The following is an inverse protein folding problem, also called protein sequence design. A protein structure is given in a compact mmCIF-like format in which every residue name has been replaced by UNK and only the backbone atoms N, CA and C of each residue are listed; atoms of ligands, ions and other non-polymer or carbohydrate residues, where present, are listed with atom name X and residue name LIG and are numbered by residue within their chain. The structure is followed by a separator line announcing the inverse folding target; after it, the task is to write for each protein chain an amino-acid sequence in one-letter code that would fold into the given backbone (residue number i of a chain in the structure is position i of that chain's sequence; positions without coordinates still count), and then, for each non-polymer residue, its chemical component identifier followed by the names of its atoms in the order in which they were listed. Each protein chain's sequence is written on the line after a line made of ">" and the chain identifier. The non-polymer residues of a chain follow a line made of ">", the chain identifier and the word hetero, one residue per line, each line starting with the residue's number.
data_IF_026851013578
#
_entry.id   IF_026851013578
#
_cell.length_a   1.000
_cell.length_b   1.000
_cell.length_c   1.000
_cell.angle_alpha   90.00
_cell.angle_beta   90.00
_cell.angle_gamma   90.00
#
_symmetry.space_group_name_H-M   'P 1'
#
loop_
_entity.id
_entity.type
_entity.pdbx_description
1 polymer ?
#
# COMPACT_ATOMS: atom_id res chain seq x y z
N UNK A 1 51.17 7.74 -114.72
CA UNK A 1 51.67 8.52 -112.93
C UNK A 1 50.49 9.27 -112.68
N UNK A 2 49.93 8.76 -111.72
CA UNK A 2 48.27 9.52 -110.90
C UNK A 2 47.90 8.10 -110.95
N UNK A 3 47.14 8.00 -109.42
CA UNK A 3 46.94 7.24 -108.74
C UNK A 3 46.31 7.47 -107.81
N UNK A 4 45.65 6.69 -107.11
CA UNK A 4 44.91 6.90 -105.56
C UNK A 4 43.87 8.54 -105.54
N UNK A 5 42.50 8.00 -105.05
CA UNK A 5 41.74 8.86 -104.83
C UNK A 5 41.46 8.91 -103.20
N UNK A 6 41.66 9.85 -102.95
CA UNK A 6 41.78 9.08 -101.20
C UNK A 6 40.32 8.48 -100.48
N UNK A 7 39.77 7.22 -100.02
CA UNK A 7 38.85 7.24 -99.00
C UNK A 7 38.53 7.22 -97.78
N UNK A 8 38.28 8.22 -97.69
CA UNK A 8 38.59 8.37 -95.74
C UNK A 8 36.87 7.69 -95.29
N UNK A 9 36.65 6.61 -94.75
CA UNK A 9 35.67 6.47 -93.69
C UNK A 9 35.31 6.92 -93.06
N UNK A 10 33.48 7.56 -92.52
CA UNK A 10 32.96 7.85 -91.61
C UNK A 10 32.50 6.88 -90.89
N UNK A 11 32.88 6.52 -89.46
CA UNK A 11 32.36 5.36 -88.40
C UNK A 11 30.94 5.78 -88.42
N UNK A 12 29.73 5.45 -88.23
CA UNK A 12 28.81 5.87 -87.53
C UNK A 12 28.43 4.25 -87.07
N UNK A 13 28.14 4.30 -85.59
CA UNK A 13 27.83 3.30 -85.36
C UNK A 13 26.49 2.92 -84.98
N UNK A 14 26.08 1.90 -85.36
CA UNK A 14 24.35 1.86 -85.19
C UNK A 14 24.27 0.09 -85.19
N UNK A 15 23.53 -0.98 -84.08
CA UNK A 15 23.60 -1.92 -83.79
C UNK A 15 22.02 -2.56 -84.26
N UNK A 16 22.36 -3.35 -85.77
CA UNK A 16 21.22 -3.52 -86.94
C UNK A 16 21.29 -4.93 -87.66
N UNK A 17 22.05 -5.80 -87.31
CA UNK A 17 21.79 -6.86 -88.21
C UNK A 17 21.86 -7.06 -89.81
N UNK A 18 23.09 -6.76 -90.47
CA UNK A 18 23.35 -6.47 -91.90
C UNK A 18 23.76 -7.18 -92.14
N UNK A 19 23.28 -7.93 -93.07
CA UNK A 19 23.88 -8.78 -94.09
C UNK A 19 24.45 -7.92 -95.54
N UNK A 20 25.76 -8.21 -95.62
CA UNK A 20 26.69 -7.07 -96.45
C UNK A 20 26.08 -8.13 -98.42
N UNK A 21 25.30 -7.64 -98.78
CA UNK A 21 25.22 -8.05 -100.32
C UNK A 21 26.31 -6.82 -100.74
N UNK A 22 27.35 -7.26 -101.46
CA UNK A 22 28.16 -6.54 -102.00
C UNK A 22 27.99 -5.93 -103.09
N UNK A 23 26.85 -5.21 -103.68
CA UNK A 23 26.64 -4.65 -105.12
C UNK A 23 27.77 -4.34 -105.98
N UNK A 24 28.16 -5.05 -107.00
CA UNK A 24 28.94 -4.90 -107.61
C UNK A 24 28.07 -4.04 -108.95
N UNK A 25 28.94 -3.02 -109.13
CA UNK A 25 28.42 -1.53 -110.44
C UNK A 25 28.99 -2.02 -111.45
N UNK A 26 28.73 -3.43 -112.11
CA UNK A 26 29.03 -3.43 -113.40
C UNK A 26 28.68 -2.06 -114.35
N UNK A 27 29.80 -1.64 -114.37
CA UNK A 27 30.16 -0.37 -115.29
C UNK A 27 29.86 -0.89 -117.24
N UNK A 28 28.16 -0.72 -117.90
CA UNK A 28 28.30 -1.37 -118.70
C UNK A 28 29.40 -0.81 -119.90
N UNK A 29 29.75 -1.95 -120.72
CA UNK A 29 30.54 -1.54 -121.93
C UNK A 29 29.85 -0.46 -123.07
N UNK A 30 30.63 0.60 -123.49
CA UNK A 30 29.72 0.92 -124.96
C UNK A 30 29.74 0.29 -126.26
N UNK A 31 27.93 -0.01 -125.94
CA UNK A 31 27.56 -0.76 -127.04
C UNK A 31 28.53 -0.53 -128.37
N UNK A 32 28.21 -1.15 -129.08
CA UNK A 32 28.78 -0.59 -130.82
C UNK A 32 27.87 -1.02 -131.77
N UNK A 33 27.14 -0.11 -132.22
CA UNK A 33 25.68 0.09 -132.82
C UNK A 33 26.52 -1.05 -134.40
N UNK A 34 25.72 -2.39 -134.14
CA UNK A 34 26.06 -2.81 -135.24
C UNK A 34 24.89 -2.27 -135.90
N UNK A 35 25.33 -1.73 -137.80
CA UNK A 35 24.82 -1.40 -138.55
C UNK A 35 24.09 -2.15 -139.02
N UNK A 36 23.00 -2.88 -138.43
CA UNK A 36 21.74 -3.92 -139.53
C UNK A 36 20.92 -2.92 -140.21
N UNK A 37 20.30 -3.68 -141.26
CA UNK A 37 20.24 -3.21 -142.97
C UNK A 37 18.22 -2.74 -142.97
N UNK A 38 18.14 -1.82 -142.63
CA UNK A 38 17.23 -1.18 -143.69
C UNK A 38 15.84 -2.06 -142.80
N UNK A 39 15.50 -2.71 -141.67
CA UNK A 39 14.59 -2.26 -140.96
C UNK A 39 13.28 -1.05 -140.82
N UNK A 40 12.79 -0.59 -141.68
CA UNK A 40 12.16 0.79 -141.43
C UNK A 40 11.33 0.24 -140.29
N UNK A 41 11.49 0.70 -138.57
CA UNK A 41 11.26 1.23 -137.46
C UNK A 41 9.53 1.24 -138.23
N UNK A 42 8.28 0.93 -137.79
CA UNK A 42 6.66 1.24 -138.29
C UNK A 42 6.49 2.32 -137.52
N UNK A 43 6.48 3.22 -137.74
CA UNK A 43 6.03 4.66 -137.00
C UNK A 43 4.52 4.35 -136.67
N UNK A 44 3.67 3.68 -136.77
CA UNK A 44 2.66 2.96 -136.01
C UNK A 44 2.82 2.45 -134.74
N UNK A 45 3.91 1.29 -134.84
CA UNK A 45 4.02 0.74 -133.33
C UNK A 45 4.47 1.79 -132.86
N UNK A 46 5.41 2.60 -132.50
CA UNK A 46 6.18 3.65 -131.42
C UNK A 46 5.14 4.58 -131.54
N UNK A 47 3.71 4.81 -132.21
CA UNK A 47 2.58 5.78 -132.29
C UNK A 47 2.18 5.14 -130.98
N UNK A 48 1.48 3.80 -131.20
CA UNK A 48 1.09 2.57 -130.67
C UNK A 48 1.33 3.24 -128.56
N UNK A 49 2.57 2.77 -128.92
CA UNK A 49 3.89 2.33 -127.30
C UNK A 49 3.44 4.21 -127.03
N UNK A 50 3.54 4.87 -127.95
CA UNK A 50 3.58 6.62 -126.88
C UNK A 50 1.86 6.88 -126.33
N UNK A 51 1.40 5.80 -127.18
CA UNK A 51 -0.26 5.99 -126.64
C UNK A 51 -0.63 5.29 -125.25
N UNK A 52 -0.11 4.48 -125.25
CA UNK A 52 0.01 3.35 -124.35
C UNK A 52 0.70 4.15 -122.94
N UNK A 53 1.96 4.36 -123.15
CA UNK A 53 2.71 4.87 -122.04
C UNK A 53 2.30 6.56 -121.78
N UNK A 54 1.62 7.41 -122.38
CA UNK A 54 0.69 8.23 -122.60
C UNK A 54 -0.48 7.97 -121.20
N UNK A 55 -1.26 6.87 -121.55
CA UNK A 55 -2.50 6.58 -121.38
C UNK A 55 -2.02 6.17 -119.48
N UNK A 56 -1.16 5.29 -119.44
CA UNK A 56 -0.31 4.80 -118.15
C UNK A 56 0.60 6.17 -117.21
N UNK A 57 0.56 7.39 -118.23
CA UNK A 57 1.12 8.42 -117.36
C UNK A 57 -0.07 9.10 -116.66
N UNK A 58 -1.15 9.11 -117.42
CA UNK A 58 -2.39 9.56 -116.56
C UNK A 58 -2.93 8.65 -115.78
N UNK A 59 -3.06 7.43 -115.79
CA UNK A 59 -3.77 6.61 -114.77
C UNK A 59 -2.78 6.82 -113.45
N UNK A 60 -1.32 6.81 -113.25
CA UNK A 60 -0.42 7.07 -112.49
C UNK A 60 -0.78 8.18 -111.54
N UNK A 61 -0.97 9.54 -112.24
CA UNK A 61 -1.78 10.78 -112.12
C UNK A 61 -2.82 10.97 -111.18
N UNK A 62 -3.75 10.31 -111.77
CA UNK A 62 -4.78 10.22 -111.32
C UNK A 62 -4.71 9.41 -110.25
N UNK A 63 -4.18 8.37 -110.16
CA UNK A 63 -4.13 7.20 -108.77
C UNK A 63 -3.37 8.13 -107.85
N UNK A 64 -2.42 8.93 -107.96
CA UNK A 64 -1.51 9.46 -107.07
C UNK A 64 -2.34 10.85 -106.70
N UNK A 65 -3.47 11.63 -107.52
CA UNK A 65 -4.24 12.32 -106.84
C UNK A 65 -5.25 12.25 -105.68
N UNK A 66 -5.93 10.75 -105.84
CA UNK A 66 -6.64 9.94 -105.02
C UNK A 66 -5.75 9.56 -103.67
N UNK A 67 -4.62 9.35 -104.01
CA UNK A 67 -4.20 9.22 -102.76
C UNK A 67 -4.10 10.54 -102.04
N UNK A 68 -3.17 11.39 -102.60
CA UNK A 68 -3.34 12.94 -101.73
C UNK A 68 -4.61 13.67 -101.11
N UNK A 69 -5.23 13.56 -102.02
CA UNK A 69 -6.69 13.56 -101.16
C UNK A 69 -7.31 12.99 -100.09
N UNK A 70 -6.65 11.57 -100.33
CA UNK A 70 -7.08 11.28 -98.86
C UNK A 70 -6.35 11.05 -97.66
N UNK A 71 -5.11 11.66 -97.84
CA UNK A 71 -4.65 12.24 -96.96
C UNK A 71 -4.18 13.69 -96.57
N UNK A 72 -5.69 14.23 -96.59
CA UNK A 72 -6.25 15.29 -96.88
C UNK A 72 -5.09 16.96 -97.31
N UNK A 73 -4.79 16.53 -98.42
CA UNK A 73 -3.50 17.17 -98.96
C UNK A 73 -4.37 18.78 -99.55
N UNK A 74 -4.00 19.61 -99.27
CA UNK A 74 -5.05 21.11 -99.59
C UNK A 74 -4.58 20.99 -101.24
N UNK A 75 -5.83 21.27 -101.65
CA UNK A 75 -5.50 21.02 -103.69
C UNK A 75 -4.98 22.44 -104.37
N UNK A 76 -5.43 23.62 -103.07
CA UNK A 76 -5.34 24.93 -103.79
C UNK A 76 -4.14 25.81 -104.03
N UNK A 77 -2.68 25.18 -103.37
CA UNK A 77 -1.47 25.40 -104.37
C UNK A 77 -1.03 24.72 -105.34
N UNK A 78 -1.49 23.47 -105.81
CA UNK A 78 -1.52 22.66 -106.68
C UNK A 78 -2.14 23.59 -107.87
N UNK A 79 -2.49 23.57 -107.82
CA UNK A 79 -3.89 24.58 -108.68
C UNK A 79 -3.36 25.78 -109.10
N UNK A 80 -2.79 26.49 -108.09
CA UNK A 80 -1.85 27.75 -108.82
C UNK A 80 -0.45 27.87 -109.33
N UNK A 81 -0.12 26.34 -109.59
CA UNK A 81 0.73 26.45 -110.40
C UNK A 81 0.64 25.56 -111.89
N UNK A 82 -0.33 25.72 -111.98
CA UNK A 82 -0.90 25.23 -113.87
C UNK A 82 -0.12 26.09 -114.82
N UNK A 83 1.50 26.74 -114.92
CA UNK A 83 1.43 27.02 -115.89
C UNK A 83 0.63 26.47 -117.70
N UNK A 84 -0.06 27.58 -118.32
CA UNK A 84 -0.79 26.86 -119.22
C UNK A 84 -0.09 27.11 -120.86
N UNK A 85 1.11 26.41 -120.64
CA UNK A 85 1.57 25.81 -121.31
C UNK A 85 1.01 25.38 -122.87
N UNK A 86 1.15 25.81 -123.98
CA UNK A 86 0.33 25.37 -124.67
C UNK A 86 1.00 24.47 -125.27
N UNK A 87 0.55 23.00 -125.53
CA UNK A 87 1.66 22.05 -126.22
C UNK A 87 1.69 22.56 -127.59
N UNK A 88 0.69 22.88 -128.50
CA UNK A 88 0.53 22.95 -129.67
C UNK A 88 1.48 23.60 -130.27
N UNK A 89 1.63 25.24 -129.17
CA UNK A 89 2.94 26.06 -129.55
C UNK A 89 4.18 25.35 -129.52
N UNK A 90 4.45 24.42 -129.22
CA UNK A 90 6.11 23.86 -128.87
C UNK A 90 6.47 23.14 -130.27
N UNK A 91 5.23 22.76 -130.64
CA UNK A 91 5.19 21.56 -131.64
C UNK A 91 5.62 22.46 -133.09
N UNK A 92 6.90 21.63 -134.05
CA UNK A 92 7.58 22.20 -135.12
C UNK A 92 6.31 22.30 -136.54
N UNK A 93 6.21 23.25 -136.85
CA UNK A 93 5.46 23.87 -138.02
C UNK A 93 6.33 22.95 -139.47
N UNK A 94 5.34 22.25 -140.26
CA UNK A 94 5.71 21.55 -141.43
C UNK A 94 6.40 20.53 -140.90
N UNK A 95 6.06 19.39 -139.99
CA UNK A 95 5.90 17.98 -139.53
C UNK A 95 5.03 17.43 -140.29
N UNK A 96 4.78 16.46 -140.55
CA UNK A 96 3.63 14.90 -140.67
C UNK A 96 2.53 15.25 -139.25
N UNK A 97 1.55 14.92 -139.65
CA UNK A 97 0.43 14.85 -138.22
C UNK A 97 1.04 13.31 -137.57
N UNK A 98 1.66 12.12 -138.10
CA UNK A 98 1.95 11.32 -137.10
C UNK A 98 2.84 11.74 -136.05
N UNK A 99 4.27 12.01 -136.87
CA UNK A 99 4.97 12.95 -136.42
C UNK A 99 4.64 14.02 -134.84
N UNK A 100 3.65 15.07 -135.62
CA UNK A 100 3.40 15.93 -134.31
C UNK A 100 2.65 15.01 -133.39
N UNK A 101 2.07 14.17 -133.90
CA UNK A 101 0.69 13.52 -132.44
C UNK A 101 1.76 12.40 -131.55
N UNK A 102 3.02 12.50 -132.18
CA UNK A 102 4.39 11.29 -131.66
C UNK A 102 4.99 12.57 -130.45
N UNK A 103 5.39 13.95 -131.09
CA UNK A 103 5.90 14.31 -130.39
C UNK A 103 4.59 15.52 -129.58
N UNK A 104 3.32 15.25 -129.04
CA UNK A 104 2.25 16.07 -128.24
C UNK A 104 2.22 14.90 -127.41
N UNK A 105 2.32 13.53 -127.72
CA UNK A 105 2.40 12.46 -126.79
C UNK A 105 3.54 12.58 -125.63
N UNK A 106 4.50 12.66 -126.33
CA UNK A 106 5.85 13.38 -125.01
C UNK A 106 5.58 14.24 -124.15
N UNK A 107 5.48 15.46 -124.91
CA UNK A 107 5.07 16.80 -124.34
C UNK A 107 3.82 16.60 -123.49
N UNK A 108 2.71 16.03 -123.45
CA UNK A 108 1.62 15.54 -122.59
C UNK A 108 2.35 14.56 -121.51
N UNK A 109 2.79 13.66 -121.99
CA UNK A 109 3.52 12.56 -120.59
C UNK A 109 5.07 13.24 -119.55
N UNK A 110 5.61 14.04 -120.69
CA UNK A 110 6.13 15.33 -119.27
C UNK A 110 5.72 16.13 -118.62
N UNK A 111 4.61 16.42 -119.03
CA UNK A 111 3.62 17.39 -118.19
C UNK A 111 2.95 16.71 -116.85
N UNK A 112 2.60 15.51 -117.40
CA UNK A 112 1.64 14.76 -116.22
C UNK A 112 3.00 14.21 -115.23
N UNK A 113 4.41 13.88 -115.84
CA UNK A 113 5.09 13.46 -114.90
C UNK A 113 5.70 14.79 -114.22
N UNK A 114 5.24 15.97 -114.37
CA UNK A 114 6.18 17.42 -114.13
C UNK A 114 4.99 17.58 -112.61
N UNK A 115 3.63 17.31 -113.20
CA UNK A 115 2.43 17.26 -111.96
C UNK A 115 2.57 16.49 -110.96
N UNK A 116 2.52 15.33 -111.61
CA UNK A 116 2.72 13.78 -110.92
C UNK A 116 3.60 14.59 -109.53
N UNK A 117 4.91 14.61 -109.77
CA UNK A 117 6.27 15.39 -109.11
C UNK A 117 6.14 16.41 -107.80
N UNK A 118 5.33 17.77 -108.73
CA UNK A 118 4.95 18.93 -107.34
C UNK A 118 3.66 17.95 -106.71
N UNK A 119 2.85 17.33 -106.94
CA UNK A 119 2.01 16.66 -106.10
C UNK A 119 2.60 15.60 -105.34
N UNK A 120 3.86 15.14 -105.18
CA UNK A 120 4.62 14.79 -104.43
C UNK A 120 5.36 14.86 -103.36
N UNK A 121 6.15 16.76 -104.17
CA UNK A 121 7.34 17.16 -103.37
C UNK A 121 6.24 18.16 -102.39
N UNK A 122 4.59 18.68 -102.76
CA UNK A 122 3.76 19.57 -102.09
C UNK A 122 3.26 18.42 -100.42
N UNK A 123 3.08 17.29 -100.91
CA UNK A 123 2.26 16.44 -99.88
C UNK A 123 3.35 15.95 -98.88
N UNK A 124 5.17 16.35 -99.39
CA UNK A 124 6.02 15.31 -97.96
C UNK A 124 5.96 16.85 -97.67
N UNK A 125 6.23 18.19 -98.32
CA UNK A 125 6.31 19.50 -97.70
C UNK A 125 5.29 19.51 -96.57
N UNK A 126 3.90 19.31 -96.81
CA UNK A 126 2.62 19.17 -95.85
C UNK A 126 2.96 18.42 -94.73
N UNK A 127 3.50 17.02 -94.71
CA UNK A 127 3.43 15.81 -93.36
C UNK A 127 4.66 16.53 -92.83
N UNK A 128 5.82 17.15 -93.56
CA UNK A 128 6.60 17.28 -92.65
C UNK A 128 6.92 18.93 -91.98
N UNK A 129 5.63 20.08 -91.71
CA UNK A 129 5.53 20.59 -91.12
C UNK A 129 3.80 20.11 -90.25
N UNK A 130 3.22 19.21 -90.49
CA UNK A 130 2.32 18.88 -89.51
C UNK A 130 3.26 18.03 -88.73
N UNK A 131 4.15 17.41 -88.87
CA UNK A 131 4.44 16.40 -88.51
C UNK A 131 5.38 17.63 -87.27
N UNK A 132 6.19 18.32 -87.54
CA UNK A 132 6.44 19.83 -86.61
C UNK A 132 5.81 20.11 -85.55
N UNK A 133 4.88 20.56 -86.03
CA UNK A 133 4.02 21.11 -85.10
C UNK A 133 3.33 19.92 -83.99
N UNK A 134 3.17 18.56 -84.49
CA UNK A 134 2.73 17.48 -83.87
C UNK A 134 4.20 16.98 -82.63
N UNK A 135 5.07 17.78 -83.13
CA UNK A 135 6.17 17.68 -82.30
C UNK A 135 6.39 18.54 -81.13
N UNK A 136 6.26 20.05 -81.70
CA UNK A 136 5.92 21.23 -80.77
C UNK A 136 4.43 21.13 -79.76
N UNK A 137 3.66 20.52 -79.87
CA UNK A 137 2.22 20.02 -79.27
C UNK A 137 2.65 18.79 -78.25
N UNK A 138 3.05 17.76 -78.68
CA UNK A 138 3.81 16.86 -78.27
C UNK A 138 4.97 17.79 -76.88
N UNK A 139 5.60 18.37 -77.01
CA UNK A 139 6.48 18.95 -76.10
C UNK A 139 5.89 19.67 -75.23
N UNK A 140 4.63 20.77 -75.66
CA UNK A 140 4.17 21.54 -74.48
C UNK A 140 3.60 20.49 -73.83
N UNK A 141 2.55 19.51 -74.57
CA UNK A 141 2.02 18.37 -73.18
C UNK A 141 2.88 17.51 -72.04
N UNK A 142 4.36 17.04 -72.80
CA UNK A 142 5.28 17.22 -71.57
C UNK A 142 5.71 18.01 -70.46
N UNK A 143 5.69 19.22 -70.89
CA UNK A 143 5.81 20.22 -70.01
C UNK A 143 4.72 20.20 -68.80
N UNK A 144 3.54 20.66 -69.39
CA UNK A 144 2.20 20.55 -68.53
C UNK A 144 2.12 19.19 -67.91
N UNK A 145 2.38 17.88 -68.44
CA UNK A 145 2.40 16.94 -67.85
C UNK A 145 3.37 17.49 -66.26
N UNK A 146 4.78 17.35 -66.72
CA UNK A 146 5.79 17.56 -65.49
C UNK A 146 5.52 18.81 -64.26
N UNK A 147 4.72 19.81 -64.81
CA UNK A 147 4.00 20.76 -64.34
C UNK A 147 3.24 20.04 -63.34
N UNK A 148 2.12 19.32 -63.47
CA UNK A 148 0.88 18.38 -62.85
C UNK A 148 1.05 17.29 -61.89
N UNK A 149 2.30 17.21 -62.51
CA UNK A 149 3.50 15.67 -61.72
C UNK A 149 4.00 16.66 -60.08
N UNK A 150 4.88 17.87 -60.44
CA UNK A 150 5.08 18.53 -59.43
C UNK A 150 3.68 19.05 -58.67
N UNK A 151 2.40 19.37 -58.63
CA UNK A 151 1.37 20.01 -58.55
C UNK A 151 0.81 18.69 -57.67
N UNK A 152 0.74 17.82 -57.77
CA UNK A 152 0.25 16.26 -57.77
C UNK A 152 1.16 16.21 -56.47
N UNK A 153 2.33 15.91 -56.73
CA UNK A 153 3.36 15.51 -55.69
C UNK A 153 3.06 16.44 -54.06
N UNK A 154 2.94 17.85 -54.87
CA UNK A 154 2.91 19.02 -53.10
C UNK A 154 1.63 18.60 -52.81
N UNK A 155 0.43 18.37 -53.65
CA UNK A 155 -1.02 18.25 -52.64
C UNK A 155 -1.45 17.33 -52.01
N UNK A 156 -0.09 15.83 -52.17
CA UNK A 156 -0.34 14.36 -51.73
C UNK A 156 0.93 14.36 -50.13
N UNK A 157 1.97 15.65 -50.43
CA UNK A 157 2.05 16.23 -48.80
C UNK A 157 1.52 17.29 -48.31
N UNK A 158 0.75 18.21 -48.56
CA UNK A 158 -0.03 18.85 -47.75
C UNK A 158 -1.23 17.97 -47.71
N UNK A 159 -1.30 17.37 -48.14
CA UNK A 159 -2.48 16.08 -47.64
C UNK A 159 -2.40 15.29 -46.24
N UNK A 160 -0.92 14.38 -46.32
CA UNK A 160 -0.14 14.34 -45.62
C UNK A 160 0.22 14.74 -44.09
N UNK A 161 0.36 16.16 -44.21
CA UNK A 161 0.35 17.05 -43.37
C UNK A 161 -1.01 17.21 -42.43
N UNK A 162 -1.89 17.59 -43.39
CA UNK A 162 -3.41 17.89 -42.75
C UNK A 162 -3.98 16.43 -42.39
N UNK A 163 -3.60 15.48 -42.75
CA UNK A 163 -4.03 13.94 -42.08
C UNK A 163 -2.95 13.66 -40.45
N UNK A 164 -1.73 14.20 -40.58
CA UNK A 164 -1.12 14.46 -39.55
C UNK A 164 -1.66 15.42 -38.42
N UNK A 165 -2.02 16.34 -38.54
CA UNK A 165 -2.70 17.38 -37.83
C UNK A 165 -3.99 16.97 -37.41
N UNK A 166 -4.69 16.07 -38.07
CA UNK A 166 -6.02 15.91 -37.87
C UNK A 166 -5.52 14.32 -36.99
N UNK A 167 -5.11 13.86 -36.71
CA UNK A 167 -4.61 12.64 -36.11
C UNK A 167 -4.13 13.07 -34.93
N UNK A 168 -3.33 14.62 -34.66
CA UNK A 168 -2.59 15.20 -33.52
C UNK A 168 -3.96 15.69 -32.84
N UNK A 169 -4.77 15.73 -33.21
CA UNK A 169 -5.89 16.99 -32.73
C UNK A 169 -7.33 15.77 -31.85
N UNK A 170 -7.26 14.41 -32.89
CA UNK A 170 -7.90 13.52 -32.39
C UNK A 170 -7.44 13.05 -30.80
N UNK A 171 -6.14 12.58 -31.35
CA UNK A 171 -5.22 12.17 -30.09
C UNK A 171 -5.12 13.28 -28.89
N UNK A 172 -4.87 14.32 -29.12
CA UNK A 172 -4.86 15.64 -27.58
C UNK A 172 -6.76 15.69 -27.09
N UNK A 173 -7.93 15.59 -28.15
CA UNK A 173 -8.90 15.68 -27.65
C UNK A 173 -9.34 14.10 -26.44
N UNK A 174 -8.47 12.88 -27.41
CA UNK A 174 -9.03 11.63 -26.42
C UNK A 174 -8.40 11.50 -25.12
N UNK A 175 -7.11 12.07 -24.94
CA UNK A 175 -6.22 12.82 -24.38
C UNK A 175 -7.24 13.74 -23.01
N UNK A 176 -7.47 14.69 -23.59
CA UNK A 176 -8.00 15.85 -22.47
C UNK A 176 -9.46 14.68 -21.96
N UNK A 177 -9.92 14.24 -22.82
CA UNK A 177 -11.65 13.46 -21.88
C UNK A 177 -11.02 12.05 -21.30
N UNK A 178 -10.20 11.87 -21.47
CA UNK A 178 -9.18 10.64 -20.39
C UNK A 178 -9.08 11.69 -19.16
N UNK A 179 -8.26 12.58 -19.18
CA UNK A 179 -7.61 13.33 -17.96
C UNK A 179 -8.96 14.28 -17.27
N UNK A 180 -10.08 14.08 -17.44
CA UNK A 180 -11.36 15.19 -17.19
C UNK A 180 -12.14 13.97 -16.83
N UNK A 181 -12.25 12.69 -17.10
CA UNK A 181 -12.90 11.44 -16.60
C UNK A 181 -11.87 10.91 -15.39
N UNK A 182 -10.52 10.79 -15.10
CA UNK A 182 -9.60 10.74 -14.09
C UNK A 182 -9.90 12.01 -13.20
N UNK A 183 -9.84 13.14 -13.43
CA UNK A 183 -10.56 14.01 -12.66
C UNK A 183 -11.24 14.21 -11.54
N UNK A 184 -12.65 13.62 -12.53
CA UNK A 184 -14.31 13.18 -12.20
C UNK A 184 -14.29 12.45 -11.17
N UNK A 185 -13.65 11.30 -11.41
CA UNK A 185 -13.57 10.15 -10.47
C UNK A 185 -12.16 10.74 -8.86
N UNK A 186 -11.99 11.36 -9.29
CA UNK A 186 -11.43 12.09 -8.36
C UNK A 186 -12.03 13.09 -7.12
N UNK A 187 -12.38 13.61 -7.74
CA UNK A 187 -13.66 14.83 -7.47
C UNK A 187 -14.84 14.10 -6.73
N UNK A 188 -15.36 12.64 -6.75
CA UNK A 188 -16.22 11.82 -6.33
C UNK A 188 -15.51 11.19 -5.31
N UNK A 189 -14.64 10.54 -5.21
CA UNK A 189 -13.73 10.15 -4.14
C UNK A 189 -12.91 10.81 -3.04
N UNK A 190 -12.94 12.53 -3.33
CA UNK A 190 -12.88 13.64 -2.05
C UNK A 190 -14.32 13.83 -1.60
N UNK A 191 -15.23 14.03 -2.67
CA UNK A 191 -16.68 14.58 -1.84
C UNK A 191 -17.17 13.28 -0.77
N UNK A 192 -17.12 11.88 -1.41
CA UNK A 192 -16.95 10.22 -0.66
C UNK A 192 -16.34 10.63 0.55
N UNK A 193 -15.05 11.21 0.70
CA UNK A 193 -14.18 11.19 1.98
C UNK A 193 -14.53 12.30 2.96
N UNK A 194 -15.22 13.35 2.20
CA UNK A 194 -16.00 14.81 3.14
C UNK A 194 -17.19 13.89 3.62
N UNK A 195 -17.90 13.55 2.73
CA UNK A 195 -18.93 12.90 3.23
C UNK A 195 -18.76 11.54 4.60
N UNK A 196 -17.58 11.05 4.39
CA UNK A 196 -17.31 10.32 5.57
C UNK A 196 -16.81 10.88 6.72
N UNK A 197 -16.09 11.79 6.82
CA UNK A 197 -15.31 12.39 8.14
C UNK A 197 -16.63 13.37 8.32
N UNK A 198 -17.66 14.11 7.65
CA UNK A 198 -18.61 14.77 8.53
C UNK A 198 -19.84 13.86 9.10
N UNK A 199 -19.76 12.60 8.75
CA UNK A 199 -20.53 11.40 9.50
C UNK A 199 -20.38 11.03 10.50
N UNK A 200 -18.43 10.55 10.68
CA UNK A 200 -17.77 10.53 11.66
C UNK A 200 -17.72 11.30 12.93
N UNK A 201 -17.07 12.72 12.53
CA UNK A 201 -17.80 13.82 13.33
C UNK A 201 -19.07 14.05 14.10
N UNK A 202 -20.14 13.72 13.07
CA UNK A 202 -21.40 13.80 13.85
C UNK A 202 -21.78 12.94 15.08
N UNK A 203 -21.22 11.45 14.50
CA UNK A 203 -21.55 10.31 15.68
C UNK A 203 -20.27 10.88 16.66
N UNK A 204 -19.11 11.74 16.97
CA UNK A 204 -18.54 12.11 17.70
C UNK A 204 -19.05 12.53 18.87
N UNK A 205 -19.83 13.57 17.78
CA UNK A 205 -20.52 15.36 18.97
C UNK A 205 -21.72 14.44 19.36
N UNK A 206 -22.44 13.18 18.77
CA UNK A 206 -23.48 12.34 19.29
C UNK A 206 -22.73 11.87 20.70
N UNK A 207 -21.47 10.91 20.59
CA UNK A 207 -21.11 10.67 21.70
C UNK A 207 -20.44 11.49 22.77
N UNK A 208 -20.47 12.54 22.24
CA UNK A 208 -19.43 13.78 23.33
C UNK A 208 -21.21 14.31 24.20
N UNK A 209 -21.79 14.70 23.79
CA UNK A 209 -23.07 15.02 24.69
C UNK A 209 -23.39 14.03 25.33
N UNK A 210 -23.83 12.74 24.65
CA UNK A 210 -24.09 11.63 25.62
C UNK A 210 -23.22 11.50 27.24
N UNK A 211 -22.21 11.80 26.66
CA UNK A 211 -21.10 11.43 27.95
C UNK A 211 -21.16 13.36 28.59
N UNK A 212 -21.48 14.45 27.90
CA UNK A 212 -21.71 15.03 28.92
C UNK A 212 -23.07 15.22 29.57
N UNK A 213 -24.28 14.74 28.91
CA UNK A 213 -25.15 13.98 29.61
C UNK A 213 -25.16 13.77 30.82
N UNK A 214 -24.22 12.47 30.60
CA UNK A 214 -23.89 11.49 32.32
C UNK A 214 -23.36 11.77 32.91
N UNK A 215 -22.08 13.20 32.54
CA UNK A 215 -21.20 13.90 33.47
C UNK A 215 -21.99 14.56 34.42
N UNK A 216 -23.07 15.44 33.50
CA UNK A 216 -23.92 16.30 34.48
C UNK A 216 -25.20 15.43 35.55
N UNK A 217 -24.94 14.42 34.85
CA UNK A 217 -26.00 13.13 36.22
C UNK A 217 -25.36 13.24 37.37
N UNK A 218 -24.05 12.23 36.94
CA UNK A 218 -23.16 12.68 37.96
C UNK A 218 -22.33 13.43 38.81
N UNK A 219 -22.88 14.61 37.92
CA UNK A 219 -22.05 15.69 38.91
C UNK A 219 -22.87 16.58 40.16
N UNK A 220 -24.51 16.12 39.58
CA UNK A 220 -25.80 16.16 40.16
C UNK A 220 -26.20 15.34 41.29
N UNK A 221 -25.73 14.39 40.96
CA UNK A 221 -25.62 13.26 42.26
C UNK A 221 -24.86 13.21 43.35
N UNK A 222 -23.47 13.90 42.72
CA UNK A 222 -22.26 14.07 43.72
C UNK A 222 -22.90 15.22 44.96
N UNK A 223 -23.38 16.44 44.04
CA UNK A 223 -24.00 17.64 44.52
C UNK A 223 -24.75 16.99 45.71
N UNK A 224 -25.98 16.17 45.00
CA UNK A 224 -26.88 15.73 46.69
C UNK A 224 -26.46 14.60 47.33
N UNK A 225 -25.66 13.98 46.95
CA UNK A 225 -24.75 13.37 48.12
C UNK A 225 -24.25 14.44 49.15
N UNK A 226 -23.22 14.99 48.55
CA UNK A 226 -22.55 16.24 49.49
C UNK A 226 -23.60 17.12 49.99
N UNK A 227 -25.07 17.18 49.64
CA UNK A 227 -25.82 17.78 50.34
C UNK A 227 -26.35 16.95 51.48
N UNK A 228 -26.57 16.02 51.44
CA UNK A 228 -27.03 14.33 52.26
C UNK A 228 -26.07 14.63 53.11
N UNK A 229 -24.58 14.46 52.98
CA UNK A 229 -23.76 14.87 54.49
C UNK A 229 -23.68 16.06 54.83
N UNK A 230 -24.15 17.45 54.17
CA UNK A 230 -23.90 18.46 54.84
C UNK A 230 -25.28 19.04 55.51
N UNK A 231 -26.25 18.41 55.00
CA UNK A 231 -27.39 19.03 55.47
C UNK A 231 -28.72 17.44 56.02
N UNK A 232 -27.80 16.79 56.39
CA UNK A 232 -28.24 15.89 57.41
C UNK A 232 -27.84 15.80 58.87
N UNK A 233 -29.22 16.94 59.39
CA UNK A 233 -29.11 16.85 61.05
C UNK A 233 -29.42 15.33 61.25
N UNK A 234 -30.13 14.91 60.74
CA UNK A 234 -30.16 13.44 60.96
C UNK A 234 -28.89 12.58 61.37
N UNK A 235 -28.03 12.54 60.21
CA UNK A 235 -26.61 11.78 60.52
C UNK A 235 -25.95 12.35 61.57
N UNK A 236 -25.71 14.02 61.90
CA UNK A 236 -24.91 14.31 62.65
C UNK A 236 -25.38 14.70 63.95
N UNK A 237 -26.19 14.78 63.99
CA UNK A 237 -27.34 14.75 65.85
C UNK A 237 -27.51 12.74 65.72
N UNK A 238 -27.72 12.25 65.33
CA UNK A 238 -27.82 10.77 65.66
C UNK A 238 -26.23 10.62 66.18
N UNK A 239 -25.56 10.91 65.44
CA UNK A 239 -24.07 10.67 66.14
C UNK A 239 -23.50 11.28 66.87
N UNK A 240 -23.74 12.39 67.06
CA UNK A 240 -23.55 12.99 68.53
C UNK A 240 -24.62 12.61 69.86
N UNK A 241 -25.82 12.23 69.52
CA UNK A 241 -26.99 11.76 70.35
C UNK A 241 -26.50 11.02 70.59
N UNK A 242 -25.86 9.43 70.03
CA UNK A 242 -25.01 8.63 70.71
C UNK A 242 -24.06 8.67 71.45
N UNK A 243 -23.20 9.39 70.90
CA UNK A 243 -21.63 10.29 71.58
C UNK A 243 -22.53 10.53 72.87
N UNK A 244 -23.19 11.30 73.28
CA UNK A 244 -23.76 12.06 74.06
C UNK A 244 -24.52 10.82 75.57
N UNK A 245 -24.94 9.91 74.71
CA UNK A 245 -25.72 8.62 75.47
C UNK A 245 -24.26 7.85 76.39
N UNK A 246 -23.25 7.92 75.24
CA UNK A 246 -22.15 7.36 75.77
C UNK A 246 -21.68 7.81 77.06
N UNK A 247 -21.17 9.35 76.63
CA UNK A 247 -20.51 10.22 77.66
C UNK A 247 -22.00 9.99 79.34
N UNK A 248 -23.20 10.07 78.75
CA UNK A 248 -24.09 10.03 79.94
C UNK A 248 -24.03 8.86 80.98
N UNK A 249 -24.31 7.42 80.07
CA UNK A 249 -23.81 6.40 80.54
C UNK A 249 -22.21 6.07 81.25
N UNK A 250 -21.40 6.62 80.86
CA UNK A 250 -19.96 6.46 81.16
C UNK A 250 -20.18 7.38 82.71
N UNK A 251 -20.95 8.56 82.67
CA UNK A 251 -20.96 9.25 83.99
C UNK A 251 -22.16 8.64 84.86
N UNK A 252 -22.76 7.77 84.25
CA UNK A 252 -23.67 7.85 85.25
C UNK A 252 -23.00 6.42 86.00
N UNK A 253 -22.27 5.21 85.66
CA UNK A 253 -21.40 4.27 85.85
C UNK A 253 -20.19 4.82 86.83
N UNK A 254 -20.09 5.90 86.61
CA UNK A 254 -18.95 7.07 87.46
C UNK A 254 -19.23 6.77 88.59
N UNK A 255 -20.67 7.81 88.62
CA UNK A 255 -21.37 8.05 89.79
C UNK A 255 -21.73 6.58 90.31
N UNK A 256 -22.36 5.94 90.21
CA UNK A 256 -22.62 4.39 90.65
C UNK A 256 -21.27 3.99 91.65
N UNK A 257 -19.98 4.11 91.14
CA UNK A 257 -18.98 4.04 91.66
C UNK A 257 -18.69 4.70 92.99
N UNK A 258 -19.03 5.91 92.57
CA UNK A 258 -18.36 7.20 93.43
C UNK A 258 -19.22 7.13 94.64
N UNK A 259 -20.42 6.55 94.14
CA UNK A 259 -21.58 5.67 95.56
C UNK A 259 -21.52 4.92 95.83
N UNK A 260 -20.75 3.92 95.52
CA UNK A 260 -20.20 2.50 96.04
C UNK A 260 -18.71 2.77 97.19
N UNK A 261 -18.14 3.56 96.64
CA UNK A 261 -17.02 4.15 97.24
C UNK A 261 -17.28 4.82 98.12
N UNK A 262 -18.24 5.80 98.14
CA UNK A 262 -18.83 6.19 99.21
C UNK A 262 -19.73 5.30 101.26
N UNK A 263 -20.41 4.58 100.02
CA UNK A 263 -20.88 3.47 100.84
C UNK A 263 -19.90 2.67 101.84
N UNK A 264 -19.08 2.30 101.03
CA UNK A 264 -17.83 1.70 101.67
C UNK A 264 -16.42 2.52 102.55
N UNK A 265 -16.47 3.47 102.69
CA UNK A 265 -15.80 4.11 103.13
C UNK A 265 -16.87 4.71 104.38
N UNK A 266 -17.97 4.96 104.68
CA UNK A 266 -18.90 4.75 105.35
C UNK A 266 -19.02 3.69 106.47
N UNK A 267 -19.29 2.56 105.97
CA UNK A 267 -18.88 1.39 106.33
C UNK A 267 -17.62 1.04 107.56
N UNK A 268 -16.61 1.20 106.62
CA UNK A 268 -15.18 1.37 107.43
C UNK A 268 -15.23 2.47 108.09
N UNK A 269 -15.70 3.43 108.66
CA UNK A 269 -16.26 4.22 109.29
C UNK A 269 -16.29 3.83 110.82
N UNK A 270 -17.87 2.97 110.37
CA UNK A 270 -18.87 2.70 111.66
C UNK A 270 -17.90 1.68 112.12
N UNK A 271 -17.17 0.82 111.06
CA UNK A 271 -16.18 -0.52 111.46
C UNK A 271 -15.41 0.35 112.72
N UNK A 272 -14.86 1.49 112.45
CA UNK A 272 -13.22 2.21 113.08
C UNK A 272 -14.29 2.51 114.18
N UNK A 273 -15.29 3.40 114.13
CA UNK A 273 -15.88 4.04 115.30
C UNK A 273 -16.60 2.48 116.81
N UNK A 274 -16.75 1.32 116.22
CA UNK A 274 -17.33 0.39 116.72
C UNK A 274 -16.00 -0.60 117.19
N UNK A 275 -15.06 -0.39 116.79
CA UNK A 275 -13.65 -0.73 117.09
C UNK A 275 -13.30 0.03 118.61
N UNK A 276 -12.88 1.19 118.38
CA UNK A 276 -12.67 2.35 119.17
C UNK A 276 -13.45 2.28 120.41
N UNK A 277 -15.28 2.07 119.90
CA UNK A 277 -15.78 2.19 121.22
C UNK A 277 -15.78 0.74 122.15
N UNK A 278 -15.02 -0.47 121.53
CA UNK A 278 -14.96 -1.55 122.71
C UNK A 278 -13.46 -1.42 123.04
N UNK A 279 -12.50 -0.44 123.11
CA UNK A 279 -11.06 -0.54 123.47
C UNK A 279 -11.27 0.21 125.13
N UNK A 280 -12.43 0.51 125.10
CA UNK A 280 -12.04 1.68 126.36
C UNK A 280 -12.31 1.17 128.10
N UNK A 281 -12.45 -0.06 128.16
CA UNK A 281 -12.27 -0.91 128.84
C UNK A 281 -11.39 -1.66 129.82
N UNK A 282 -10.33 -1.73 129.12
CA UNK A 282 -9.23 -2.85 129.08
C UNK A 282 -8.21 -2.55 130.43
N UNK A 283 -8.42 -1.34 131.19
CA UNK A 283 -7.41 -1.05 132.81
C UNK A 283 -7.23 -2.70 133.16
N UNK A 284 -8.35 -3.00 133.84
CA UNK A 284 -8.50 -4.35 134.76
C UNK A 284 -8.18 -5.74 134.18
N UNK A 285 -8.55 -5.95 132.72
CA UNK A 285 -7.57 -6.83 131.71
C UNK A 285 -6.25 -6.60 132.18
N UNK A 286 -5.54 -5.72 132.04
CA UNK A 286 -4.06 -5.57 131.49
C UNK A 286 -3.58 -5.36 133.70
N UNK A 287 -4.30 -4.98 134.34
CA UNK A 287 -4.52 -5.20 135.72
C UNK A 287 -3.89 -6.79 135.76
N UNK A 288 -4.89 -7.61 135.15
CA UNK A 288 -5.02 -9.05 135.55
C UNK A 288 -4.18 -9.96 134.97
N UNK A 289 -3.64 -9.26 133.73
CA UNK A 289 -2.74 -10.24 133.00
C UNK A 289 -1.10 -9.51 133.57
N UNK A 290 -1.09 -8.85 134.43
CA UNK A 290 0.42 -8.14 135.29
C UNK A 290 -0.29 -9.43 136.16
N UNK A 291 -1.15 -9.04 137.49
CA UNK A 291 -1.24 -10.04 138.08
C UNK A 291 -0.78 -11.47 137.64
N UNK A 292 -1.57 -12.47 136.64
CA UNK A 292 -0.72 -13.84 136.01
C UNK A 292 0.59 -13.45 135.87
N UNK A 293 1.08 -12.59 135.55
CA UNK A 293 2.40 -12.67 135.38
C UNK A 293 3.22 -12.47 136.44
N UNK A 294 3.12 -12.32 137.83
CA UNK A 294 3.67 -12.04 138.75
C UNK A 294 3.52 -13.62 139.37
N UNK A 295 2.58 -13.96 139.15
CA UNK A 295 1.94 -15.13 139.64
C UNK A 295 2.53 -16.12 138.73
N UNK A 296 3.01 -16.29 137.86
CA UNK A 296 3.82 -17.21 137.01
C UNK A 296 5.67 -17.29 138.30
N UNK A 297 5.50 -15.82 138.03
CA UNK A 297 7.01 -15.81 138.20
C UNK A 297 7.60 -15.90 139.61
N UNK A 298 6.62 -16.07 141.27
CA UNK A 298 6.29 -16.68 142.03
C UNK A 298 6.42 -17.79 142.12
N UNK A 299 5.91 -18.79 140.75
CA UNK A 299 5.64 -20.15 140.80
C UNK A 299 7.22 -20.99 140.49
N UNK A 300 7.81 -19.89 139.01
CA UNK A 300 9.13 -20.33 138.91
C UNK A 300 9.86 -20.37 139.78
N UNK A 301 9.91 -19.07 140.62
CA UNK A 301 10.92 -18.65 141.62
C UNK A 301 10.71 -19.99 142.64
N UNK A 302 9.47 -20.77 143.17
CA UNK A 302 9.39 -21.67 143.79
C UNK A 302 9.38 -23.00 143.10
N UNK A 303 9.68 -23.58 141.87
CA UNK A 303 10.22 -24.77 141.31
C UNK A 303 11.49 -24.46 141.62
N UNK A 304 12.77 -23.52 140.81
CA UNK A 304 14.10 -23.63 141.46
C UNK A 304 14.43 -23.56 142.66
N UNK A 305 13.64 -23.18 143.53
CA UNK A 305 13.92 -23.72 145.04
C UNK A 305 13.68 -25.31 145.19
N UNK A 306 12.74 -25.81 144.79
CA UNK A 306 12.21 -27.18 144.93
C UNK A 306 13.63 -27.87 144.01
N UNK A 307 14.07 -27.35 142.99
CA UNK A 307 15.09 -28.07 141.92
C UNK A 307 15.90 -28.34 142.55
N UNK A 308 16.81 -26.98 143.28
CA UNK A 308 17.69 -27.41 144.57
C UNK A 308 17.57 -28.09 145.56
N UNK A 309 16.23 -28.31 146.11
CA UNK A 309 16.45 -29.27 147.14
C UNK A 309 16.02 -30.47 146.34
N UNK A 310 15.83 -31.09 145.69
CA UNK A 310 16.09 -32.07 144.50
C UNK A 310 17.53 -32.52 144.56
N UNK A 311 18.18 -31.40 144.26
CA UNK A 311 19.78 -31.68 143.85
C UNK A 311 20.48 -31.87 144.89
N UNK A 312 20.16 -31.42 146.34
CA UNK A 312 20.47 -31.55 147.54
C UNK A 312 20.08 -33.05 147.95
N UNK A 313 18.71 -33.43 147.43
CA UNK A 313 18.48 -35.22 147.86
C UNK A 313 19.03 -36.30 147.16
N UNK A 314 19.22 -35.59 145.80
CA UNK A 314 19.32 -36.44 144.89
C UNK A 314 21.82 -36.93 145.10
N UNK A 315 22.10 -35.98 145.99
CA UNK A 315 23.19 -35.90 146.20
C UNK A 315 23.83 -36.93 147.31
N UNK A 316 22.54 -36.39 148.53
CA UNK A 316 22.67 -37.46 149.72
C UNK A 316 22.16 -38.98 148.77
N UNK A 317 21.22 -39.11 148.58
CA UNK A 317 20.87 -40.66 147.97
C UNK A 317 22.38 -41.20 147.34
N UNK A 318 23.01 -40.48 146.42
CA UNK A 318 24.03 -41.42 146.04
C UNK A 318 25.38 -41.33 146.39
N UNK A 319 25.45 -41.25 147.62
CA UNK A 319 26.50 -41.23 148.35
C UNK A 319 26.61 -42.64 149.31
N UNK A 320 25.73 -43.32 149.63
CA UNK A 320 25.08 -44.42 150.27
C UNK A 320 24.27 -45.44 149.96
N UNK A 321 24.66 -46.23 149.06
CA UNK A 321 24.85 -47.35 148.37
C UNK A 321 24.97 -47.93 147.12
N UNK A 322 25.97 -48.57 146.53
CA UNK A 322 26.09 -48.78 144.68
C UNK A 322 26.53 -49.93 144.23
N UNK A 323 25.05 -50.30 143.20
CA UNK A 323 24.71 -50.87 142.34
C UNK A 323 24.45 -49.85 141.10
N UNK A 324 24.04 -51.14 139.75
CA UNK A 324 24.11 -50.21 138.52
C UNK A 324 22.95 -49.82 137.72
N UNK A 325 22.83 -49.38 136.92
CA UNK A 325 21.65 -48.88 136.06
C UNK A 325 21.42 -49.17 134.76
N UNK A 326 20.73 -49.03 133.75
CA UNK A 326 20.48 -48.98 132.63
C UNK A 326 19.76 -48.18 132.19
N UNK A 327 20.17 -47.36 131.15
CA UNK A 327 19.33 -47.12 129.57
C UNK A 327 17.61 -47.29 128.72
N UNK A 328 17.28 -46.52 128.51
CA UNK A 328 16.32 -46.56 127.11
C UNK A 328 15.92 -45.24 126.71
N UNK A 329 15.15 -45.16 125.36
CA UNK A 329 15.35 -43.71 124.42
C UNK A 329 14.09 -44.18 123.00
N UNK A 330 13.04 -43.53 123.10
CA UNK A 330 11.74 -43.53 121.75
C UNK A 330 11.53 -42.45 121.19
N UNK A 331 10.96 -42.11 119.79
CA UNK A 331 10.60 -41.10 119.08
C UNK A 331 9.44 -41.43 117.69
N UNK A 332 8.46 -40.31 117.45
CA UNK A 332 7.87 -40.62 115.36
C UNK A 332 6.98 -39.52 115.30
N UNK A 333 6.68 -39.18 113.77
CA UNK A 333 6.37 -38.06 113.07
C UNK A 333 4.17 -38.11 112.48
N UNK A 334 4.18 -37.24 111.74
CA UNK A 334 3.01 -37.19 110.53
C UNK A 334 3.40 -36.60 108.79
N UNK A 335 2.27 -36.93 108.24
CA UNK A 335 2.36 -36.70 106.37
C UNK A 335 1.66 -35.60 105.94
N UNK A 336 1.48 -35.51 104.84
CA UNK A 336 1.16 -34.61 103.42
C UNK A 336 -0.60 -34.53 103.41
N UNK A 337 -1.00 -33.31 102.77
CA UNK A 337 -2.54 -32.92 102.02
C UNK A 337 -2.76 -32.36 100.61
N UNK A 338 -4.11 -32.28 99.94
CA UNK A 338 -4.24 -31.97 98.54
C UNK A 338 -5.28 -30.96 98.96
N UNK A 339 -5.45 -29.88 97.68
CA UNK A 339 -6.52 -28.81 97.62
C UNK A 339 -7.55 -28.77 96.88
N UNK A 340 -8.72 -28.49 96.87
CA UNK A 340 -10.19 -28.75 96.31
C UNK A 340 -10.40 -27.79 95.49
N UNK A 341 -9.49 -26.19 94.95
CA UNK A 341 -9.76 -25.43 94.00
C UNK A 341 -9.92 -25.56 92.62
N UNK A 342 -8.56 -26.75 92.42
CA UNK A 342 -8.61 -26.85 90.54
C UNK A 342 -9.23 -27.83 90.08
N UNK A 343 -10.19 -28.55 90.88
CA UNK A 343 -11.43 -28.85 90.15
C UNK A 343 -12.30 -28.14 89.31
N UNK A 344 -12.44 -26.80 88.75
CA UNK A 344 -12.69 -25.96 88.20
C UNK A 344 -12.03 -25.24 86.98
N UNK A 345 -11.00 -26.38 86.79
CA UNK A 345 -10.35 -25.53 85.39
C UNK A 345 -9.96 -26.50 84.11
N UNK A 346 -10.70 -27.59 84.59
CA UNK A 346 -10.75 -28.87 83.14
C UNK A 346 -11.20 -30.03 84.01
N UNK A 347 -12.49 -30.76 83.16
CA UNK A 347 -13.06 -31.71 83.25
C UNK A 347 -12.67 -33.35 83.91
N UNK A 348 -11.27 -33.33 83.79
CA UNK A 348 -10.17 -34.34 84.25
C UNK A 348 -9.90 -34.63 85.49
N UNK A 349 -10.07 -33.57 86.42
CA UNK A 349 -9.12 -33.25 87.61
C UNK A 349 -10.10 -34.68 88.82
N UNK A 350 -9.45 -35.95 88.48
CA UNK A 350 -9.86 -37.16 89.34
C UNK A 350 -9.71 -37.11 90.87
N UNK A 351 -10.15 -36.83 91.74
CA UNK A 351 -10.69 -36.86 93.27
C UNK A 351 -10.29 -37.85 93.80
N UNK A 352 -9.27 -38.16 94.42
CA UNK A 352 -8.93 -39.43 95.56
C UNK A 352 -8.74 -38.89 96.88
N UNK A 353 -8.98 -39.49 97.96
CA UNK A 353 -8.97 -39.61 99.12
C UNK A 353 -7.13 -38.94 100.14
N UNK A 354 -7.84 -38.14 101.05
CA UNK A 354 -6.56 -38.18 102.14
C UNK A 354 -6.25 -38.87 102.92
N UNK A 355 -5.16 -39.43 103.31
CA UNK A 355 -4.50 -39.62 104.97
C UNK A 355 -2.88 -39.40 105.41
N UNK A 356 -2.44 -39.76 106.60
CA UNK A 356 -1.96 -39.29 106.71
C UNK A 356 -0.30 -40.30 107.63
N UNK A 357 -0.25 -40.25 108.76
CA UNK A 357 1.43 -41.15 108.89
C UNK A 357 2.77 -41.12 108.49
N UNK A 358 3.53 -40.30 108.01
CA UNK A 358 4.81 -40.21 108.48
C UNK A 358 5.32 -40.49 109.72
N UNK A 359 6.84 -41.62 110.60
CA UNK A 359 6.89 -41.27 111.68
C UNK A 359 8.57 -41.56 111.46
N UNK A 360 8.48 -41.41 112.66
CA UNK A 360 10.28 -40.61 113.35
C UNK A 360 10.74 -41.83 113.72
N UNK A 361 12.80 -41.81 113.96
CA UNK A 361 13.42 -42.95 114.29
C UNK A 361 13.81 -43.22 115.79
N UNK A 362 13.81 -44.32 116.83
CA UNK A 362 14.44 -44.40 117.71
C UNK A 362 15.88 -44.00 117.72
N UNK A 363 16.43 -43.11 118.03
CA UNK A 363 18.14 -42.78 118.21
C UNK A 363 18.20 -43.93 119.95
N UNK A 364 19.52 -45.18 119.84
CA UNK A 364 19.85 -44.42 121.10
C UNK A 364 21.76 -45.19 120.93
N UNK A 365 22.29 -44.79 121.99
CA UNK A 365 25.31 -43.67 122.52
C UNK A 365 26.01 -42.48 122.14
N UNK A 366 26.10 -41.93 123.41
CA UNK A 366 27.51 -40.80 123.56
C UNK A 366 28.66 -41.72 123.41
N UNK A 367 29.43 -42.11 122.32
CA UNK A 367 30.29 -43.46 122.04
C UNK A 367 30.12 -44.14 121.03
N UNK A 368 31.42 -45.13 120.72
CA UNK A 368 31.33 -45.91 119.63
C UNK A 368 30.46 -46.13 118.81
N UNK A 369 29.02 -47.11 119.31
CA UNK A 369 28.04 -47.84 119.13
C UNK A 369 26.53 -47.51 119.40
N UNK A 370 26.16 -47.00 118.30
CA UNK A 370 24.51 -46.92 118.32
C UNK A 370 23.49 -47.93 117.79
N UNK A 371 22.93 -47.83 118.31
CA UNK A 371 21.27 -48.56 117.68
C UNK A 371 19.93 -48.30 117.61
N UNK A 372 19.45 -48.49 116.77
CA UNK A 372 18.21 -48.14 116.46
C UNK A 372 16.71 -48.84 116.40
N UNK A 373 15.92 -48.71 116.92
CA UNK A 373 15.05 -48.95 116.94
C UNK A 373 13.41 -47.73 115.67
N UNK A 374 12.57 -48.32 116.16
CA UNK A 374 11.35 -47.74 115.48
C UNK A 374 9.81 -48.12 115.66
N UNK A 375 8.91 -47.34 116.61
CA UNK A 375 7.82 -47.61 116.61
C UNK A 375 6.45 -46.88 115.11
N UNK A 376 5.46 -47.91 115.19
CA UNK A 376 4.15 -46.68 114.54
C UNK A 376 3.10 -46.48 115.70
N UNK A 377 2.25 -45.68 114.74
CA UNK A 377 1.25 -45.10 115.47
C UNK A 377 -0.11 -44.28 114.54
N UNK A 378 -1.13 -45.09 114.83
CA UNK A 378 -2.37 -44.71 114.07
C UNK A 378 -3.14 -43.06 114.55
#
# INVERSE_FOLDING_TARGET
>A
MGNACDSTPVCVNDVGRGGINKVIIQTCEPVRCTQETNDQLDCRYFGELLAELHRKSNDLYSCLLQHVEKLGGRRYELESLNDTEDIESLIPKGLSESTKQQIRYLLEMRRTADKSMRLVLATFSNLREELVHLQDDLGKLETDKMLLEKDLTFKEAQVKEYEMLLASVRENNRQQQQALREYTLKCRSLEEQLLSIRHNDSEREFRLKDLEYSKRALEQEIQNLRLQTSTNPLGQTTTDELSSRYVEMINQLREDKDREIRNLRSQLSEFQRDFTRKQGSDVDLQMKLQEFMLKLEEKEACIKRQEEEIFRLRQEKLTITPSQGITKTIITKKYRNQYPILGLLSDDYKTTSPLGESQTIVIEKTGETWKQESFTSD
#
